data_IF_297317778015
#
_entry.id   IF_297317778015
#
_cell.length_a   1.000
_cell.length_b   1.000
_cell.length_c   1.000
_cell.angle_alpha   90.00
_cell.angle_beta   90.00
_cell.angle_gamma   90.00
#
_symmetry.space_group_name_H-M   'P 1'
#
loop_
_entity.id
_entity.type
_entity.pdbx_description
1 polymer ?
#
# COMPACT_ATOMS: atom_id res chain seq x y z
N UNK A 1 17.99 42.20 4.45
CA UNK A 1 16.30 41.40 4.79
C UNK A 1 15.30 42.44 3.51
N UNK A 2 15.08 41.15 2.68
CA UNK A 2 14.09 41.53 1.25
C UNK A 2 12.96 41.15 2.27
N UNK A 3 12.36 42.12 1.62
CA UNK A 3 10.82 42.32 1.98
C UNK A 3 10.08 41.52 0.84
N UNK A 4 9.72 40.38 0.70
CA UNK A 4 9.38 39.35 -0.11
C UNK A 4 8.06 39.86 -1.20
N UNK A 5 8.19 39.86 -2.47
CA UNK A 5 7.00 40.31 -2.96
C UNK A 5 5.60 39.99 -2.18
N UNK A 6 4.65 40.37 -2.39
CA UNK A 6 3.74 39.87 -1.60
C UNK A 6 2.54 38.81 -2.76
N UNK A 7 2.43 38.04 -2.21
CA UNK A 7 1.99 37.27 -2.79
C UNK A 7 0.05 36.92 -2.40
N UNK A 8 -0.29 36.21 -3.44
CA UNK A 8 -1.89 36.11 -3.17
C UNK A 8 -1.80 34.94 -3.01
N UNK A 9 -2.71 34.11 -1.90
CA UNK A 9 -3.02 32.65 -1.48
C UNK A 9 -4.08 32.18 -1.93
N UNK A 10 -3.89 30.78 -2.67
CA UNK A 10 -4.49 30.19 -3.42
C UNK A 10 -5.48 29.66 -2.62
N UNK A 11 -5.84 29.36 -1.17
CA UNK A 11 -6.83 29.19 -0.68
C UNK A 11 -8.04 30.02 -0.16
N UNK A 12 -7.73 31.13 0.27
CA UNK A 12 -7.95 32.08 0.40
C UNK A 12 -8.00 33.46 0.11
N UNK A 13 -7.28 33.38 -1.44
CA UNK A 13 -7.03 34.94 -1.63
C UNK A 13 -6.67 35.84 -1.15
N UNK A 14 -6.44 36.09 0.27
CA UNK A 14 -5.74 37.15 0.68
C UNK A 14 -3.98 37.20 0.34
N UNK A 15 -3.80 38.59 0.60
CA UNK A 15 -2.34 38.44 0.18
C UNK A 15 -1.27 38.66 1.42
N UNK A 16 -0.32 38.07 1.30
CA UNK A 16 0.68 38.26 2.40
C UNK A 16 2.40 38.39 1.83
N UNK A 17 2.94 38.43 2.32
CA UNK A 17 4.39 38.27 2.65
C UNK A 17 5.20 36.72 2.81
N UNK A 18 5.46 35.83 1.60
CA UNK A 18 5.99 34.60 1.41
C UNK A 18 7.38 34.70 2.69
N UNK A 19 7.28 33.78 3.35
CA UNK A 19 9.01 33.65 3.76
C UNK A 19 9.59 32.41 3.20
N UNK A 20 9.23 31.78 2.27
CA UNK A 20 10.08 31.08 0.80
C UNK A 20 9.41 30.97 -0.17
N UNK A 21 10.27 30.77 -1.29
CA UNK A 21 9.92 30.61 -2.75
C UNK A 21 8.78 29.84 -3.32
N UNK A 22 8.65 28.81 -2.75
CA UNK A 22 7.99 27.68 -2.78
C UNK A 22 6.31 28.22 -1.98
N UNK A 23 6.15 29.30 -1.27
CA UNK A 23 4.93 29.08 -0.55
C UNK A 23 3.77 29.49 -1.54
N UNK A 24 2.94 28.45 -0.93
CA UNK A 24 1.24 28.44 -1.83
C UNK A 24 0.28 29.07 -1.10
N UNK A 25 0.63 28.87 0.14
CA UNK A 25 -0.40 29.45 0.70
C UNK A 25 -0.08 30.73 2.42
N UNK A 26 -0.86 31.07 3.13
CA UNK A 26 -0.87 32.00 4.02
C UNK A 26 -0.39 31.52 5.30
N UNK A 27 0.25 31.74 5.90
CA UNK A 27 0.37 31.32 7.49
C UNK A 27 -0.88 30.81 7.99
N UNK A 28 -2.17 31.19 7.97
CA UNK A 28 -3.63 30.20 8.46
C UNK A 28 -3.99 29.62 7.83
N UNK A 29 -3.78 29.48 6.35
CA UNK A 29 -4.08 28.30 5.36
C UNK A 29 -3.56 27.39 5.36
N UNK A 30 -2.32 27.49 5.57
CA UNK A 30 -1.21 26.29 5.40
C UNK A 30 -1.53 25.43 6.63
N UNK A 31 -1.50 25.81 7.76
CA UNK A 31 -2.11 24.48 8.11
C UNK A 31 -3.18 23.51 8.41
N UNK A 32 -4.05 24.22 7.97
CA UNK A 32 -5.61 23.35 7.18
C UNK A 32 -5.42 22.98 5.85
N UNK A 33 -4.22 23.37 4.79
CA UNK A 33 -4.06 22.51 4.10
C UNK A 33 -3.17 21.24 4.33
N UNK A 34 -2.03 21.36 4.91
CA UNK A 34 -1.68 20.36 5.51
C UNK A 34 -1.93 19.45 6.34
N UNK A 35 -3.01 19.47 7.00
CA UNK A 35 -3.91 18.62 7.33
C UNK A 35 -5.04 17.82 6.38
N UNK A 36 -5.44 18.58 5.39
CA UNK A 36 -6.31 18.31 4.40
C UNK A 36 -5.33 17.14 4.07
N UNK A 37 -4.34 17.30 3.53
CA UNK A 37 -3.45 16.53 2.86
C UNK A 37 -2.27 15.62 3.78
N UNK A 38 -2.25 15.54 4.54
CA UNK A 38 -2.00 14.13 5.94
C UNK A 38 -3.11 13.49 5.83
N UNK A 39 -4.38 13.49 5.94
CA UNK A 39 -5.79 12.89 5.77
C UNK A 39 -5.49 12.31 4.76
N UNK A 40 -5.54 12.95 3.52
CA UNK A 40 -5.73 12.38 2.04
C UNK A 40 -4.71 10.79 2.34
N UNK A 41 -3.57 11.49 2.64
CA UNK A 41 -2.24 10.92 2.55
C UNK A 41 -2.29 9.47 3.50
N UNK A 42 -2.64 9.74 4.71
CA UNK A 42 -2.59 8.59 5.27
C UNK A 42 -3.98 7.57 5.34
N UNK A 43 -4.94 7.91 4.21
CA UNK A 43 -6.17 7.19 4.11
C UNK A 43 -5.16 6.23 2.77
N UNK A 44 -4.87 6.65 1.81
CA UNK A 44 -4.43 6.25 0.71
C UNK A 44 -2.97 5.01 1.06
N UNK A 45 -2.39 5.65 2.45
CA UNK A 45 -1.64 4.18 3.24
C UNK A 45 -2.42 3.47 3.43
N UNK A 46 -3.36 3.51 4.47
CA UNK A 46 -4.53 2.32 4.78
C UNK A 46 -4.98 1.58 3.79
N UNK A 47 -5.98 2.58 2.64
CA UNK A 47 -6.26 1.70 1.63
C UNK A 47 -5.06 0.47 0.45
N UNK A 48 -3.79 1.26 0.37
CA UNK A 48 -2.43 0.06 -0.30
C UNK A 48 -2.44 -0.99 1.32
N UNK A 49 -2.33 -0.81 2.13
CA UNK A 49 -1.96 -1.86 3.23
C UNK A 49 -2.72 -2.87 3.19
N UNK A 50 -4.51 -2.59 2.96
CA UNK A 50 -5.54 -3.64 2.69
C UNK A 50 -5.26 -4.65 1.30
N UNK A 51 -5.29 -3.35 0.48
CA UNK A 51 -4.94 -3.74 -1.20
C UNK A 51 -3.75 -5.22 -1.25
N UNK A 52 -2.35 -4.78 -0.12
CA UNK A 52 -1.51 -5.74 -0.45
C UNK A 52 -1.78 -7.02 0.87
N UNK A 53 -2.64 -6.68 1.77
CA UNK A 53 -3.08 -8.02 2.22
C UNK A 53 -4.21 -9.02 1.13
N UNK A 54 -5.21 -8.80 0.57
CA UNK A 54 -6.02 -8.72 -0.45
C UNK A 54 -4.49 -9.26 -0.85
N UNK A 55 -4.12 -9.03 -2.10
CA UNK A 55 -3.23 -9.49 -2.76
C UNK A 55 -2.36 -11.07 -2.75
N UNK A 56 -1.95 -10.36 -1.08
CA UNK A 56 -1.36 -11.87 -0.66
C UNK A 56 -1.63 -12.71 -0.30
N UNK A 57 -3.02 -12.54 0.15
CA UNK A 57 -3.70 -14.01 0.19
C UNK A 57 -4.25 -14.25 -0.92
N UNK A 58 -4.46 -13.39 -1.97
CA UNK A 58 -3.85 -14.03 -2.93
C UNK A 58 -3.61 -15.01 -3.97
N UNK A 59 -2.13 -14.24 -4.21
CA UNK A 59 -1.07 -15.22 -3.87
C UNK A 59 -0.81 -16.07 -3.44
N UNK A 60 -1.50 -16.55 -2.10
CA UNK A 60 -1.56 -17.50 -1.29
C UNK A 60 -2.44 -18.60 -1.55
N UNK A 61 -3.36 -18.62 -1.93
CA UNK A 61 -4.65 -19.12 -2.61
C UNK A 61 -4.00 -19.80 -3.87
N UNK A 62 -3.54 -18.83 -4.79
CA UNK A 62 -2.95 -19.20 -6.18
C UNK A 62 -2.16 -20.57 -5.95
N UNK A 63 -1.19 -20.59 -5.16
CA UNK A 63 0.13 -21.39 -4.77
C UNK A 63 -0.74 -22.53 -4.28
N UNK A 64 -1.65 -22.16 -3.19
CA UNK A 64 -2.12 -23.50 -2.24
C UNK A 64 -3.16 -24.47 -3.82
N UNK A 65 -3.60 -23.85 -4.75
CA UNK A 65 -4.40 -24.04 -5.77
C UNK A 65 -3.43 -24.90 -6.60
N UNK A 66 -2.06 -24.23 -7.35
CA UNK A 66 -1.12 -24.90 -8.23
C UNK A 66 -0.54 -26.34 -7.18
N UNK A 67 -0.33 -26.25 -5.95
CA UNK A 67 0.23 -26.92 -5.48
C UNK A 67 -0.69 -28.12 -5.53
N UNK A 68 -2.12 -27.94 -4.93
CA UNK A 68 -3.23 -29.06 -5.33
C UNK A 68 -2.79 -29.82 -6.76
N UNK A 69 -3.29 -29.15 -7.38
CA UNK A 69 -3.52 -29.35 -8.84
C UNK A 69 -1.74 -30.29 -9.11
N UNK A 70 -0.95 -29.64 -8.59
CA UNK A 70 0.51 -30.72 -9.20
C UNK A 70 0.37 -31.99 -8.35
N UNK A 71 -0.13 -32.00 -7.41
CA UNK A 71 -0.27 -33.24 -6.68
C UNK A 71 -1.76 -33.84 -7.13
N UNK A 72 -2.25 -33.58 -8.48
CA UNK A 72 -3.23 -34.47 -8.29
C UNK A 72 -4.29 -34.58 -7.25
N UNK A 73 -4.71 -33.43 -6.50
CA UNK A 73 -5.14 -33.58 -5.20
C UNK A 73 -6.51 -32.19 -5.85
N UNK A 74 -7.55 -32.44 -5.03
CA UNK A 74 -9.02 -31.24 -4.81
C UNK A 74 -8.40 -30.52 -4.11
N UNK A 75 -8.19 -28.80 -3.94
CA UNK A 75 -8.18 -27.91 -2.78
C UNK A 75 -8.97 -28.12 -1.61
N UNK A 76 -9.83 -28.85 -1.57
CA UNK A 76 -10.51 -29.46 0.06
C UNK A 76 -9.82 -30.84 0.00
N UNK A 77 -9.16 -31.51 -0.46
CA UNK A 77 -8.39 -32.28 -0.08
C UNK A 77 -7.33 -32.07 0.87
N UNK A 78 -6.54 -31.30 -0.02
CA UNK A 78 -5.42 -30.67 0.33
C UNK A 78 -5.43 -30.06 1.78
N UNK A 79 -6.64 -28.90 1.92
CA UNK A 79 -7.21 -28.58 3.04
C UNK A 79 -7.77 -29.24 4.43
N UNK A 80 -7.79 -30.46 3.66
CA UNK A 80 -8.24 -31.82 5.42
C UNK A 80 -6.98 -32.33 5.62
N UNK A 81 -5.62 -31.86 4.82
CA UNK A 81 -4.84 -32.30 5.73
C UNK A 81 -3.65 -31.70 6.62
N UNK A 82 -3.09 -32.06 7.31
CA UNK A 82 -2.38 -31.37 8.59
C UNK A 82 -1.60 -30.29 7.80
N UNK A 83 -1.66 -28.97 8.60
CA UNK A 83 -0.63 -28.15 8.45
C UNK A 83 0.75 -28.57 8.02
N UNK A 84 1.87 -29.25 8.98
CA UNK A 84 2.27 -29.83 8.02
C UNK A 84 2.90 -30.34 6.55
N UNK A 85 2.13 -31.34 6.24
CA UNK A 85 1.73 -31.89 5.22
C UNK A 85 1.46 -30.86 3.62
N UNK A 86 0.78 -29.99 4.11
CA UNK A 86 0.67 -28.97 3.23
C UNK A 86 1.66 -28.13 2.54
N UNK A 87 2.60 -28.13 4.51
CA UNK A 87 3.71 -27.01 3.98
C UNK A 87 4.89 -27.65 2.98
N UNK A 88 5.26 -29.01 3.31
CA UNK A 88 5.76 -30.26 2.98
C UNK A 88 5.40 -29.84 1.46
N UNK A 89 3.95 -30.19 0.73
CA UNK A 89 3.65 -30.23 -0.33
C UNK A 89 3.74 -29.20 -1.36
N UNK A 90 3.54 -27.92 -0.49
CA UNK A 90 4.54 -26.59 -1.10
C UNK A 90 5.01 -26.29 -1.31
N UNK A 91 6.51 -26.97 -0.57
CA UNK A 91 8.01 -26.47 -0.77
C UNK A 91 8.15 -27.74 -2.02
N UNK A 92 7.70 -28.54 -2.16
CA UNK A 92 8.23 -29.43 -3.17
C UNK A 92 7.71 -29.21 -4.71
N UNK A 93 6.76 -28.44 -4.49
CA UNK A 93 5.90 -27.79 -5.66
C UNK A 93 6.96 -26.35 -6.36
N UNK A 94 7.42 -25.54 -5.38
CA UNK A 94 8.41 -24.86 -5.30
C UNK A 94 9.91 -25.12 -6.05
N UNK A 95 9.88 -26.07 -5.20
CA UNK A 95 11.60 -27.28 -5.76
C UNK A 95 11.40 -27.27 -7.23
N UNK A 96 10.02 -28.31 -7.63
CA UNK A 96 9.89 -28.57 -8.86
C UNK A 96 9.29 -27.23 -9.78
N UNK A 97 9.56 -25.78 -9.83
CA UNK A 97 9.49 -24.93 -10.67
C UNK A 97 10.99 -24.30 -10.22
N UNK A 98 11.48 -24.62 -10.00
CA UNK A 98 13.05 -24.15 -10.19
C UNK A 98 13.16 -22.49 -9.26
N UNK A 99 11.68 -22.22 -8.78
CA UNK A 99 11.84 -21.01 -7.64
C UNK A 99 12.39 -21.50 -6.39
N UNK A 100 13.42 -21.12 -6.12
CA UNK A 100 13.85 -21.07 -4.52
C UNK A 100 13.17 -20.47 -3.38
N UNK A 101 12.93 -20.87 -2.57
CA UNK A 101 11.78 -20.25 -1.55
C UNK A 101 12.31 -19.11 -0.61
#
# INVERSE_FOLDING_TARGET
MAAGKTRCCLRCGAYYTPTGPAQKYCPDCRLAVRACWSRTYYQKQAANQVNREVETREASLRLLAGAADWAGLSYGMLMAKSPEARAALIRQYQQSKGEKP
#
